data_IF_695095300205
#
_entry.id   IF_695095300205
#
_cell.length_a   1.000
_cell.length_b   1.000
_cell.length_c   1.000
_cell.angle_alpha   90.00
_cell.angle_beta   90.00
_cell.angle_gamma   90.00
#
_symmetry.space_group_name_H-M   'P 1'
#
loop_
_entity.id
_entity.type
_entity.pdbx_description
1 polymer ?
#
# COMPACT_ATOMS: atom_id res chain seq x y z
N UNK A 1 6.97 6.11 -3.86
CA UNK A 1 6.49 5.45 -4.98
C UNK A 1 6.44 3.85 -4.17
N UNK A 2 5.43 3.16 -4.13
CA UNK A 2 5.25 1.52 -3.72
C UNK A 2 6.42 0.97 -4.78
N UNK A 3 7.12 0.02 -4.15
CA UNK A 3 8.26 -0.52 -4.26
C UNK A 3 7.84 -1.58 -5.57
N UNK A 4 8.34 -2.07 -6.47
CA UNK A 4 8.06 -3.07 -7.61
C UNK A 4 7.43 -4.42 -7.55
N UNK A 5 7.86 -4.84 -6.22
CA UNK A 5 7.52 -5.95 -5.57
C UNK A 5 6.43 -5.79 -4.81
N UNK A 6 5.59 -4.62 -4.12
CA UNK A 6 4.64 -4.62 -3.47
C UNK A 6 3.64 -4.76 -4.41
N UNK A 7 3.62 -4.04 -5.99
CA UNK A 7 2.98 -3.93 -7.03
C UNK A 7 2.91 -5.09 -6.85
N UNK A 8 3.71 -6.10 -7.17
CA UNK A 8 3.53 -7.16 -7.83
C UNK A 8 2.47 -8.14 -6.85
N UNK A 9 3.06 -8.25 -5.69
CA UNK A 9 2.04 -8.85 -4.63
C UNK A 9 0.65 -8.44 -4.48
N UNK A 10 0.90 -7.12 -4.67
CA UNK A 10 -0.82 -6.81 -4.82
C UNK A 10 -1.71 -7.36 -5.98
N UNK A 11 -0.79 -7.44 -7.24
CA UNK A 11 -1.79 -7.71 -8.14
C UNK A 11 -1.84 -9.42 -8.04
N UNK A 12 -1.22 -9.88 -7.58
CA UNK A 12 -1.24 -11.47 -7.96
C UNK A 12 -2.19 -11.72 -7.06
N UNK A 13 -2.34 -11.06 -5.67
CA UNK A 13 -3.05 -11.70 -4.52
C UNK A 13 -4.48 -10.85 -5.10
N UNK A 14 -4.61 -9.85 -5.69
CA UNK A 14 -6.42 -9.59 -6.25
C UNK A 14 -6.97 -10.21 -7.18
N UNK A 15 -5.77 -10.63 -8.46
CA UNK A 15 -6.36 -11.54 -9.53
C UNK A 15 -6.16 -12.89 -8.80
N UNK A 16 -6.06 -13.99 -7.88
CA UNK A 16 -6.77 -14.54 -7.11
C UNK A 16 -7.75 -14.58 -6.43
N UNK A 17 -7.93 -13.72 -5.31
CA UNK A 17 -9.33 -13.80 -4.38
C UNK A 17 -10.13 -12.74 -5.15
N UNK A 18 -9.97 -11.79 -6.16
CA UNK A 18 -11.47 -11.08 -6.24
C UNK A 18 -11.53 -11.53 -8.37
N UNK A 19 -12.89 -11.44 -8.26
CA UNK A 19 -12.97 -11.67 -9.87
C UNK A 19 -13.00 -9.97 -10.35
N UNK A 20 -12.47 -10.53 -11.50
CA UNK A 20 -12.18 -9.30 -12.49
C UNK A 20 -13.21 -8.12 -12.37
N UNK A 21 -13.26 -6.99 -12.16
CA UNK A 21 -14.22 -6.20 -12.12
C UNK A 21 -15.05 -5.77 -11.01
N UNK A 22 -14.75 -6.33 -10.01
CA UNK A 22 -14.56 -6.02 -8.48
C UNK A 22 -13.40 -5.75 -7.52
N UNK A 23 -12.55 -4.90 -8.14
CA UNK A 23 -11.58 -4.70 -7.31
C UNK A 23 -10.76 -3.19 -8.56
N UNK A 24 -9.59 -2.77 -7.78
CA UNK A 24 -9.00 -1.81 -8.54
C UNK A 24 -7.82 -1.59 -7.46
N UNK A 25 -6.71 -1.44 -8.12
CA UNK A 25 -5.43 -1.23 -7.45
C UNK A 25 -4.88 0.69 -7.69
N UNK A 26 -4.07 0.48 -6.50
CA UNK A 26 -3.58 2.13 -6.37
C UNK A 26 -5.00 3.24 -6.37
N UNK A 27 -5.62 3.49 -5.53
CA UNK A 27 -6.49 4.40 -5.93
C UNK A 27 -6.22 5.68 -5.21
N UNK A 28 -6.86 6.69 -5.19
CA UNK A 28 -6.69 7.77 -4.66
C UNK A 28 -7.80 8.04 -3.54
N UNK A 29 -7.26 8.52 -2.61
CA UNK A 29 -8.57 9.09 -1.41
C UNK A 29 -8.40 10.27 -1.15
N UNK A 30 -9.21 10.78 -0.48
CA UNK A 30 -9.66 12.27 0.20
C UNK A 30 -10.47 13.00 -0.86
N UNK A 31 -11.53 13.92 -0.42
CA UNK A 31 -11.86 14.91 -1.24
C UNK A 31 -11.04 15.70 -1.88
N UNK A 32 -11.64 16.02 -3.03
CA UNK A 32 -10.80 17.27 -3.70
C UNK A 32 -10.76 18.80 -2.96
N UNK A 33 -9.96 19.17 -2.70
CA UNK A 33 -10.03 20.59 -2.45
C UNK A 33 -11.01 21.39 -2.90
N UNK A 34 -11.91 22.14 -2.71
CA UNK A 34 -13.17 22.96 -2.59
C UNK A 34 -12.45 24.16 -3.55
N UNK A 35 -11.58 24.78 -3.34
CA UNK A 35 -10.76 25.98 -3.92
C UNK A 35 -10.54 25.39 -5.32
N UNK A 36 -9.70 24.21 -5.34
CA UNK A 36 -9.90 23.53 -6.70
C UNK A 36 -10.63 23.86 -7.77
N UNK A 37 -11.94 22.83 -7.06
CA UNK A 37 -13.28 22.56 -7.92
C UNK A 37 -13.78 23.95 -8.17
N UNK A 38 -13.24 25.28 -7.51
CA UNK A 38 -13.89 26.49 -7.59
C UNK A 38 -13.22 27.44 -8.67
N UNK A 39 -12.11 26.81 -8.59
CA UNK A 39 -11.10 27.91 -9.39
C UNK A 39 -10.92 27.05 -10.82
N UNK A 40 -11.41 25.86 -10.97
CA UNK A 40 -10.60 25.18 -12.46
C UNK A 40 -11.93 23.95 -12.60
N UNK A 41 -13.24 23.80 -11.79
CA UNK A 41 -14.16 23.19 -12.61
C UNK A 41 -13.53 21.65 -11.90
N UNK A 42 -14.56 21.33 -11.75
CA UNK A 42 -14.68 19.25 -10.91
C UNK A 42 -13.24 18.70 -11.90
N UNK A 43 -13.83 18.39 -12.74
CA UNK A 43 -12.75 17.30 -13.82
C UNK A 43 -11.16 18.08 -13.99
N UNK A 44 -11.19 19.34 -14.10
CA UNK A 44 -9.81 19.72 -13.95
C UNK A 44 -8.84 19.70 -12.54
N UNK A 45 -10.02 20.30 -11.93
CA UNK A 45 -9.64 19.98 -10.07
C UNK A 45 -8.96 19.03 -9.61
N UNK A 46 -10.41 17.67 -10.46
CA UNK A 46 -9.60 15.85 -9.80
C UNK A 46 -8.03 15.65 -10.86
N UNK A 47 -8.09 16.45 -11.85
CA UNK A 47 -6.72 15.58 -12.40
C UNK A 47 -5.39 16.57 -11.74
N UNK A 48 -5.13 17.81 -11.72
CA UNK A 48 -4.37 18.69 -10.99
C UNK A 48 -4.11 17.79 -9.23
N UNK A 49 -5.38 17.35 -8.71
CA UNK A 49 -4.73 16.94 -7.28
C UNK A 49 -4.45 15.77 -6.92
N UNK A 50 -5.23 14.78 -7.82
CA UNK A 50 -4.66 13.32 -8.81
C UNK A 50 -3.50 13.04 -8.23
N UNK A 51 -2.56 13.58 -8.53
CA UNK A 51 -0.87 13.24 -8.32
C UNK A 51 -0.59 13.44 -6.53
N UNK A 52 -1.12 14.42 -5.99
CA UNK A 52 -0.82 14.55 -4.07
C UNK A 52 -2.13 14.00 -3.31
N UNK A 53 -2.87 13.62 -3.87
CA UNK A 53 -3.75 12.63 -3.14
C UNK A 53 -3.00 11.36 -2.48
N UNK A 54 -3.09 10.71 -0.94
CA UNK A 54 -3.38 9.67 -0.68
C UNK A 54 -3.67 8.66 -1.61
N UNK A 55 -2.78 7.17 -1.86
CA UNK A 55 -3.48 6.49 -2.38
C UNK A 55 -3.30 4.86 -1.81
N UNK A 56 -4.49 4.11 -1.94
CA UNK A 56 -4.42 2.98 -1.02
C UNK A 56 -3.98 1.90 -2.27
N UNK A 57 -3.43 0.95 -1.56
CA UNK A 57 -2.93 -0.18 -2.30
C UNK A 57 -4.19 -0.60 -3.50
N UNK A 58 -4.95 -1.32 -3.16
CA UNK A 58 -6.63 -1.84 -3.48
C UNK A 58 -8.00 -1.83 -2.99
N UNK A 59 -8.70 -1.67 -3.57
CA UNK A 59 -9.98 -1.84 -2.98
C UNK A 59 -10.01 -2.88 -3.74
N UNK A 60 -11.21 -3.37 -2.88
CA UNK A 60 -12.22 -4.49 -3.61
C UNK A 60 -13.59 -4.45 -3.08
N UNK A 61 -14.73 -4.69 -3.87
CA UNK A 61 -16.55 -4.95 -3.40
C UNK A 61 -16.95 -5.64 -3.69
N UNK A 62 -18.03 -5.80 -2.79
CA UNK A 62 -19.24 -7.01 -3.24
C UNK A 62 -20.91 -6.13 -2.56
N UNK A 63 -21.94 -6.84 -2.89
CA UNK A 63 -22.97 -6.17 -2.28
C UNK A 63 -22.60 -6.17 -0.56
N UNK A 64 -22.06 -6.30 -0.11
CA UNK A 64 -22.09 -6.59 1.21
C UNK A 64 -21.20 -5.59 2.40
N UNK A 65 -19.98 -5.13 1.78
CA UNK A 65 -18.89 -4.77 1.77
C UNK A 65 -17.79 -4.03 0.71
N UNK A 66 -17.03 -2.69 1.44
CA UNK A 66 -16.43 -2.17 0.55
C UNK A 66 -14.68 -2.52 1.75
N UNK A 67 -13.70 -3.14 0.92
CA UNK A 67 -12.57 -3.32 0.93
C UNK A 67 -11.27 -2.21 1.09
N UNK A 68 -11.28 -1.45 2.00
CA UNK A 68 -9.82 -1.25 2.07
C UNK A 68 -8.37 -2.02 1.96
N UNK A 69 -7.30 -2.28 1.63
CA UNK A 69 -6.46 -3.32 1.20
C UNK A 69 -5.59 -2.39 1.31
N UNK A 70 -4.33 -2.40 2.36
CA UNK A 70 -2.89 -2.50 2.24
C UNK A 70 -1.93 -3.79 2.25
N UNK A 71 -0.59 -3.64 1.23
CA UNK A 71 -0.45 -4.78 1.13
C UNK A 71 0.96 -4.39 1.83
N UNK A 72 1.67 -4.93 2.59
CA UNK A 72 3.06 -4.87 3.17
C UNK A 72 4.17 -6.37 2.96
N UNK A 73 5.11 -6.38 2.70
CA UNK A 73 5.73 -7.32 2.66
C UNK A 73 7.00 -7.33 3.64
N UNK A 74 7.38 -5.98 4.03
CA UNK A 74 8.28 -5.44 5.12
C UNK A 74 8.18 -5.39 6.20
N UNK A 75 7.19 -4.18 6.02
CA UNK A 75 7.24 -3.56 7.87
C UNK A 75 5.22 -3.16 7.89
N UNK A 76 5.26 -4.28 8.48
CA UNK A 76 3.71 -4.61 9.04
C UNK A 76 2.83 -3.02 9.72
N UNK A 77 3.63 -2.37 10.45
CA UNK A 77 3.58 -1.88 11.36
C UNK A 77 2.91 0.07 9.97
N UNK A 78 3.55 -0.06 9.52
CA UNK A 78 3.00 0.78 8.41
C UNK A 78 1.85 0.60 7.84
N UNK A 79 1.37 -0.76 7.03
CA UNK A 79 0.20 -0.70 7.56
C UNK A 79 -0.86 -0.95 7.98
N UNK A 80 -0.66 -1.09 9.43
CA UNK A 80 -1.56 -1.05 10.76
C UNK A 80 -1.47 0.67 10.83
N UNK A 81 -0.49 1.63 10.63
CA UNK A 81 -0.99 2.88 11.33
C UNK A 81 -1.77 3.75 10.34
N UNK A 82 -1.40 2.92 8.91
CA UNK A 82 -2.21 3.89 7.81
C UNK A 82 -3.38 3.86 7.11
N UNK A 83 -3.93 2.44 7.37
CA UNK A 83 -5.49 1.70 7.54
C UNK A 83 -6.32 2.91 7.98
N UNK A 84 -6.38 3.06 9.56
CA UNK A 84 -7.37 4.04 10.04
C UNK A 84 -7.49 5.08 9.36
N UNK A 85 -6.12 5.63 9.02
CA UNK A 85 -6.55 7.10 8.30
C UNK A 85 -6.89 6.98 6.95
N UNK A 86 -6.87 5.93 5.85
CA UNK A 86 -7.30 5.73 4.78
C UNK A 86 -9.01 5.43 4.64
N UNK A 87 -9.19 5.12 6.06
CA UNK A 87 -10.76 4.33 6.58
C UNK A 87 -11.14 6.01 6.41
N UNK A 88 -10.51 6.82 6.77
CA UNK A 88 -11.13 8.28 7.38
C UNK A 88 -11.63 9.10 5.72
N UNK A 89 -10.42 8.69 5.22
CA UNK A 89 -10.47 9.66 3.68
C UNK A 89 -11.70 9.18 2.55
N UNK A 90 -11.49 7.69 2.76
CA UNK A 90 -12.31 6.77 1.89
C UNK A 90 -13.70 7.24 2.18
N UNK A 91 -14.26 7.38 3.52
CA UNK A 91 -15.45 8.26 3.65
C UNK A 91 -15.88 9.47 3.25
N UNK A 92 -14.68 9.97 3.14
CA UNK A 92 -14.77 11.66 2.11
C UNK A 92 -14.55 11.31 0.77
N UNK A 93 -14.36 10.27 0.11
CA UNK A 93 -14.11 10.17 -0.81
C UNK A 93 -14.89 9.95 -2.29
N UNK A 94 -15.76 11.02 -2.70
CA UNK A 94 -16.58 10.66 -3.50
C UNK A 94 -17.04 9.91 -4.90
N UNK A 95 -15.37 9.81 -5.30
CA UNK A 95 -15.35 8.63 -6.46
C UNK A 95 -15.04 7.38 -6.28
N UNK A 96 -14.92 6.70 -5.12
CA UNK A 96 -14.94 5.62 -4.78
C UNK A 96 -15.37 4.22 -6.06
N UNK A 97 -14.51 3.69 -6.75
CA UNK A 97 -15.02 2.61 -7.47
C UNK A 97 -15.98 1.33 -6.91
N UNK A 98 -17.08 1.36 -7.43
CA UNK A 98 -18.19 0.04 -7.20
C UNK A 98 -18.43 -0.05 -5.99
N UNK A 99 -18.08 1.73 -4.62
CA UNK A 99 -18.81 2.40 -3.83
C UNK A 99 -20.37 2.68 -3.94
N UNK A 100 -21.44 2.05 -3.71
CA UNK A 100 -22.61 2.58 -3.12
C UNK A 100 -23.36 2.64 -1.67
N UNK A 101 -22.15 2.48 -0.68
CA UNK A 101 -22.77 2.87 0.86
C UNK A 101 -22.73 1.51 1.56
N UNK A 102 -21.60 0.63 1.33
CA UNK A 102 -21.32 -0.68 1.47
C UNK A 102 -20.44 -0.55 2.92
N UNK A 103 -20.54 -1.21 4.44
CA UNK A 103 -19.65 -1.11 5.05
C UNK A 103 -18.29 -1.21 4.72
N UNK A 104 -17.69 -0.15 5.06
CA UNK A 104 -15.91 -0.63 5.12
C UNK A 104 -15.02 -1.35 6.04
N UNK A 105 -14.28 -2.27 5.30
CA UNK A 105 -13.82 -3.18 6.23
C UNK A 105 -11.84 -3.07 5.93
N UNK A 106 -11.10 -2.85 7.04
CA UNK A 106 -9.65 -2.73 6.70
C UNK A 106 -9.38 -4.06 6.76
N UNK A 107 -8.12 -4.39 5.23
CA UNK A 107 -7.39 -5.81 5.43
C UNK A 107 -6.00 -5.01 5.29
N UNK A 108 -5.14 -6.08 5.69
CA UNK A 108 -3.76 -6.05 5.81
C UNK A 108 -3.53 -7.29 5.17
N UNK A 109 -2.50 -7.35 4.04
CA UNK A 109 -2.19 -8.25 3.50
C UNK A 109 -0.41 -8.53 3.67
N UNK A 110 -0.06 -9.37 4.69
CA UNK A 110 1.45 -9.91 5.06
C UNK A 110 1.80 -11.28 4.10
N UNK A 111 3.53 -11.13 3.75
CA UNK A 111 3.37 -12.19 3.60
C UNK A 111 2.90 -13.87 5.38
N UNK A 112 3.48 -13.06 6.50
CA UNK A 112 3.41 -13.86 7.72
C UNK A 112 3.55 -12.98 8.98
N UNK A 113 2.36 -13.04 9.97
CA UNK A 113 2.63 -12.39 10.91
C UNK A 113 2.93 -12.53 12.12
N UNK A 114 3.85 -12.13 12.84
CA UNK A 114 4.35 -12.06 13.78
C UNK A 114 2.53 -12.27 15.24
N UNK A 115 2.68 -12.37 16.18
CA UNK A 115 1.50 -12.40 17.09
C UNK A 115 0.77 -10.66 17.72
N UNK A 116 2.11 -9.83 17.69
CA UNK A 116 2.20 -8.67 18.36
C UNK A 116 1.22 -8.34 17.26
N UNK A 117 1.40 -8.21 16.16
CA UNK A 117 0.53 -7.63 14.52
C UNK A 117 -0.45 -8.01 14.42
N UNK A 118 -0.95 -9.49 15.21
CA UNK A 118 -2.29 -10.12 15.15
C UNK A 118 -2.48 -9.26 15.97
N UNK A 119 -2.11 -9.13 17.02
CA UNK A 119 -2.91 -8.47 18.59
C UNK A 119 -3.37 -7.21 18.45
N UNK A 120 -2.49 -6.22 17.52
CA UNK A 120 -2.71 -4.81 17.39
C UNK A 120 -3.25 -4.43 16.13
N UNK A 121 -3.76 -5.35 15.03
CA UNK A 121 -4.87 -5.69 13.91
C UNK A 121 -5.98 -5.93 14.53
N UNK A 122 -6.33 -6.81 15.11
CA UNK A 122 -7.43 -7.17 15.51
C UNK A 122 -7.72 -6.07 16.80
N UNK A 123 -7.32 -5.23 17.86
CA UNK A 123 -8.12 -3.88 18.30
C UNK A 123 -8.04 -3.04 17.67
N UNK A 124 -7.12 -2.91 16.44
CA UNK A 124 -8.19 -1.95 15.31
C UNK A 124 -8.96 -2.33 14.57
N UNK A 125 -9.04 -3.21 14.63
CA UNK A 125 -10.32 -3.89 13.64
C UNK A 125 -10.39 -4.07 12.26
N UNK A 126 -8.73 -4.42 11.58
CA UNK A 126 -8.22 -4.30 11.01
C UNK A 126 -7.89 -6.11 10.69
N UNK A 127 -8.90 -6.76 9.57
CA UNK A 127 -8.44 -8.27 9.19
C UNK A 127 -6.94 -8.53 8.61
N UNK A 128 -6.38 -8.88 9.28
CA UNK A 128 -5.00 -9.74 8.71
C UNK A 128 -4.85 -10.65 8.07
N UNK A 129 -4.53 -10.64 6.65
CA UNK A 129 -4.79 -12.09 5.90
C UNK A 129 -2.76 -12.53 5.76
N UNK A 130 -2.59 -13.78 5.68
CA UNK A 130 -1.40 -14.49 5.25
C UNK A 130 -1.58 -14.39 3.89
N UNK A 131 -0.14 -13.83 2.99
CA UNK A 131 -0.57 -14.59 2.09
C UNK A 131 0.70 -14.62 1.33
N UNK A 132 1.35 -16.25 1.44
CA UNK A 132 3.10 -16.37 0.99
C UNK A 132 3.04 -16.81 -0.56
N UNK A 133 4.45 -16.68 -0.94
CA UNK A 133 4.70 -16.94 -2.28
C UNK A 133 6.39 -17.01 -2.22
N UNK A 134 6.91 -17.93 -3.24
CA UNK A 134 8.05 -18.52 -2.84
C UNK A 134 9.05 -17.07 -3.65
N UNK A 135 8.92 -16.55 -4.33
CA UNK A 135 9.93 -15.10 -4.77
C UNK A 135 9.55 -14.49 -3.46
N UNK A 136 9.01 -14.15 -2.55
CA UNK A 136 8.84 -13.59 -1.59
C UNK A 136 9.72 -14.03 -0.88
N UNK A 137 10.38 -15.43 -0.78
CA UNK A 137 11.15 -15.84 0.16
C UNK A 137 12.60 -15.17 -0.12
N UNK A 138 13.12 -15.50 -1.69
CA UNK A 138 14.32 -14.34 -2.41
C UNK A 138 14.07 -13.20 -1.93
N UNK A 139 13.25 -12.13 -1.85
CA UNK A 139 13.11 -10.85 -1.69
C UNK A 139 13.37 -10.62 0.11
N UNK A 140 12.61 -11.60 0.63
CA UNK A 140 13.24 -11.31 2.10
C UNK A 140 14.89 -11.51 2.46
N UNK A 141 15.60 -12.69 1.84
CA UNK A 141 16.73 -13.54 2.00
C UNK A 141 17.60 -12.05 1.42
N UNK A 142 17.39 -11.43 0.17
CA UNK A 142 17.90 -10.52 -0.74
C UNK A 142 17.86 -9.31 0.95
N UNK A 143 16.86 -8.77 1.20
CA UNK A 143 16.93 -7.68 2.15
C UNK A 143 17.67 -8.01 3.65
N UNK A 144 17.40 -9.31 4.13
CA UNK A 144 18.01 -9.15 5.34
C UNK A 144 19.92 -9.53 5.09
N UNK A 145 20.45 -9.87 3.47
CA UNK A 145 21.35 -9.64 3.29
C UNK A 145 22.15 -8.08 3.23
N UNK A 146 21.04 -6.94 3.43
CA UNK A 146 21.53 -5.47 3.34
C UNK A 146 21.69 -5.08 4.63
N UNK A 147 21.33 -5.64 5.87
CA UNK A 147 21.95 -5.07 7.04
C UNK A 147 23.50 -6.47 7.93
N UNK A 148 23.75 -7.48 6.77
CA UNK A 148 24.55 -8.04 7.25
C UNK A 148 26.10 -7.21 7.09
N UNK A 149 26.97 -6.89 8.53
CA UNK A 149 27.88 -6.17 8.53
C UNK A 149 29.26 -6.46 6.94
N UNK A 150 29.13 -7.43 6.49
CA UNK A 150 29.56 -7.47 4.95
C UNK A 150 28.68 -6.54 3.73
N UNK A 151 27.48 -6.61 4.05
CA UNK A 151 26.81 -5.45 2.90
C UNK A 151 27.00 -4.12 3.26
N UNK A 152 27.10 -3.72 4.50
CA UNK A 152 27.44 -2.41 4.97
C UNK A 152 29.21 -1.82 4.84
N UNK A 153 30.27 -2.83 4.75
CA UNK A 153 31.40 -3.03 4.16
C UNK A 153 32.13 -2.71 2.89
N UNK A 154 30.49 -3.69 2.00
CA UNK A 154 30.64 -3.53 0.38
C UNK A 154 30.05 -2.23 0.18
N UNK A 155 29.50 -1.18 0.88
CA UNK A 155 28.76 -0.06 0.40
C UNK A 155 29.53 0.83 0.58
N UNK A 156 30.33 0.44 1.71
CA UNK A 156 31.10 1.99 2.52
C UNK A 156 32.11 1.82 1.27
N UNK A 157 33.04 0.74 0.83
CA UNK A 157 33.78 0.68 0.14
C UNK A 157 33.65 1.00 -1.62
N UNK A 158 32.08 0.82 -1.93
CA UNK A 158 31.46 1.17 -2.96
C UNK A 158 31.40 2.90 -3.13
N UNK A 159 30.98 3.37 -2.23
CA UNK A 159 31.17 4.86 -1.78
C UNK A 159 32.87 5.37 -2.13
N UNK A 160 33.59 4.75 -1.13
CA UNK A 160 35.22 4.99 -1.37
C UNK A 160 35.41 5.43 -2.64
N UNK A 161 35.33 4.23 -3.02
CA UNK A 161 35.66 4.12 -4.83
C UNK A 161 35.07 5.33 -5.78
N UNK A 162 33.69 5.22 -5.55
CA UNK A 162 32.99 6.48 -6.04
C UNK A 162 33.72 7.92 -5.78
N UNK A 163 34.00 7.81 -4.73
CA UNK A 163 34.57 9.68 -4.26
C UNK A 163 35.98 9.75 -5.02
N UNK A 164 36.95 8.48 -4.53
CA UNK A 164 38.47 8.41 -5.27
C UNK A 164 37.70 8.81 -7.01
N UNK A 165 37.47 7.83 -8.12
CA UNK A 165 36.80 8.36 -8.97
C UNK A 165 36.03 9.96 -8.95
N UNK A 166 36.16 10.71 -8.02
CA UNK A 166 35.47 12.10 -8.30
C UNK A 166 34.28 12.07 -9.04
N UNK A 167 33.36 11.30 -8.88
CA UNK A 167 32.07 10.81 -9.50
C UNK A 167 30.70 11.05 -8.19
N UNK A 168 31.02 11.30 -7.62
CA UNK A 168 30.19 12.26 -6.41
C UNK A 168 30.76 13.52 -6.24
#
# INVERSE_FOLDING_TARGET
MSEPREKRYAAEYMAENFAAGTYATNIPLGEIPRELVDMHGPGQAAAIYRPSRRRIDAVAWSPGKYLLIEFKIRDPFEGLSRLPTYLRLARRTDDLPGYNGQPFEMWLIVPFALEWIRHDAGDAGIVLKEYWREWIAAYIEQYQGYFTKEYQARRAEKKRIRQALGVE
#
